data_IF_037596567538
#
_entry.id   IF_037596567538
#
_cell.length_a   1.000
_cell.length_b   1.000
_cell.length_c   1.000
_cell.angle_alpha   90.00
_cell.angle_beta   90.00
_cell.angle_gamma   90.00
#
_symmetry.space_group_name_H-M   'P 1'
#
loop_
_entity.id
_entity.type
_entity.pdbx_description
1 polymer ?
#
# COMPACT_ATOMS: atom_id res chain seq x y z
N UNK A 1 5.56 -17.23 -12.27
CA UNK A 1 5.70 -16.54 -10.92
C UNK A 1 5.56 -17.38 -10.03
N UNK A 2 6.45 -17.64 -8.88
CA UNK A 2 6.48 -18.97 -8.26
C UNK A 2 5.33 -18.75 -7.06
N UNK A 3 4.86 -18.79 -6.17
CA UNK A 3 3.99 -18.91 -5.52
C UNK A 3 3.94 -18.13 -4.10
N UNK A 4 3.69 -16.94 -3.86
CA UNK A 4 4.58 -16.45 -2.55
C UNK A 4 3.02 -17.15 -1.55
N UNK A 5 2.87 -18.38 -1.73
CA UNK A 5 1.94 -18.83 -0.55
C UNK A 5 2.52 -19.42 1.10
N UNK A 6 2.84 -18.84 1.74
CA UNK A 6 3.14 -19.61 3.01
C UNK A 6 3.96 -18.54 3.93
N UNK A 7 3.31 -18.87 5.20
CA UNK A 7 3.63 -17.99 6.15
C UNK A 7 5.20 -17.91 6.31
N UNK A 8 6.45 -17.95 5.93
CA UNK A 8 7.21 -17.83 5.52
C UNK A 8 7.78 -16.00 5.16
N UNK A 9 8.62 -15.47 5.86
CA UNK A 9 8.58 -14.48 5.80
C UNK A 9 9.88 -13.99 4.96
N UNK A 10 9.57 -13.31 4.01
CA UNK A 10 10.71 -12.96 3.19
C UNK A 10 11.75 -12.48 3.45
N UNK A 11 13.12 -12.43 3.12
CA UNK A 11 14.07 -12.12 3.47
C UNK A 11 13.99 -10.80 2.91
N UNK A 12 15.41 -9.97 3.00
CA UNK A 12 15.66 -8.65 2.54
C UNK A 12 16.47 -8.53 1.23
N UNK A 13 16.95 -9.61 1.00
CA UNK A 13 17.70 -10.11 -0.40
C UNK A 13 16.81 -10.19 -1.71
N UNK A 14 15.82 -10.87 -1.22
CA UNK A 14 14.11 -12.04 -1.47
C UNK A 14 13.73 -10.84 -2.16
N UNK A 15 13.02 -9.73 -0.98
CA UNK A 15 12.03 -9.11 -1.93
C UNK A 15 12.36 -7.83 -2.76
N UNK A 16 14.23 -7.70 -2.29
CA UNK A 16 14.44 -6.96 -3.24
C UNK A 16 15.16 -7.13 -4.78
N UNK A 17 15.09 -8.55 -5.27
CA UNK A 17 15.16 -8.97 -6.50
C UNK A 17 13.33 -8.64 -7.04
N UNK A 18 12.56 -8.88 -5.73
CA UNK A 18 11.15 -9.17 -6.63
C UNK A 18 10.97 -7.68 -6.82
N UNK A 19 11.32 -6.66 -5.87
CA UNK A 19 11.18 -4.91 -6.17
C UNK A 19 12.09 -4.35 -7.67
N UNK A 20 12.96 -5.04 -7.71
CA UNK A 20 14.36 -4.51 -8.87
C UNK A 20 13.55 -4.01 -10.10
N UNK A 21 12.91 -5.14 -10.58
CA UNK A 21 12.48 -4.60 -12.35
C UNK A 21 11.15 -3.04 -12.10
N UNK A 22 11.14 -2.85 -11.13
CA UNK A 22 10.28 -1.68 -10.61
C UNK A 22 10.77 -0.10 -10.83
N UNK A 23 12.00 -0.26 -9.94
CA UNK A 23 13.08 0.59 -9.96
C UNK A 23 13.84 1.07 -11.10
N UNK A 24 13.67 -0.35 -12.26
CA UNK A 24 14.54 -0.29 -13.39
C UNK A 24 13.74 0.28 -14.51
N UNK A 25 12.22 0.35 -14.17
CA UNK A 25 11.07 1.14 -14.76
C UNK A 25 10.84 2.43 -14.60
N UNK A 26 11.21 2.89 -13.31
CA UNK A 26 10.78 3.47 -13.39
C UNK A 26 9.98 4.68 -11.75
N UNK A 27 9.42 3.28 -11.29
CA UNK A 27 8.66 3.01 -9.69
C UNK A 27 9.67 3.23 -8.60
N UNK A 28 9.73 3.90 -8.02
CA UNK A 28 11.36 4.05 -7.09
C UNK A 28 10.62 3.40 -5.88
N UNK A 29 11.17 2.17 -5.29
CA UNK A 29 10.62 1.25 -4.08
C UNK A 29 11.68 1.28 -3.10
N UNK A 30 11.64 2.11 -1.48
CA UNK A 30 12.39 2.19 -1.01
C UNK A 30 11.78 1.47 0.59
N UNK A 31 13.17 0.59 1.11
CA UNK A 31 12.87 0.01 2.27
C UNK A 31 14.10 0.27 3.53
N UNK A 32 13.65 0.73 3.89
CA UNK A 32 13.79 1.85 5.66
C UNK A 32 14.94 0.55 5.85
N UNK A 33 16.34 0.61 6.45
CA UNK A 33 17.39 -0.74 6.64
C UNK A 33 17.13 -1.39 7.52
N UNK A 34 16.24 -0.92 9.10
CA UNK A 34 15.90 -2.25 9.91
C UNK A 34 14.82 -3.02 9.27
N UNK A 35 14.19 -2.72 8.41
CA UNK A 35 13.47 -4.07 7.86
C UNK A 35 14.66 -4.84 7.07
N UNK A 36 14.30 -6.43 7.83
CA UNK A 36 15.00 -7.55 7.75
C UNK A 36 14.30 -8.51 6.54
N UNK A 37 13.23 -8.34 6.90
CA UNK A 37 12.00 -9.24 6.37
C UNK A 37 10.63 -8.72 6.09
N UNK A 38 9.84 -9.46 4.72
CA UNK A 38 8.56 -8.78 5.14
C UNK A 38 7.84 -9.97 5.25
N UNK A 39 6.45 -9.78 5.51
CA UNK A 39 5.56 -10.68 5.66
C UNK A 39 5.34 -10.62 4.06
N UNK A 40 4.83 -11.84 3.20
CA UNK A 40 4.46 -11.95 2.06
C UNK A 40 3.42 -11.04 1.47
N UNK A 41 2.13 -10.95 2.25
CA UNK A 41 1.54 -10.06 2.19
C UNK A 41 1.50 -8.60 1.92
N UNK A 42 2.68 -7.84 2.68
CA UNK A 42 3.36 -6.94 2.66
C UNK A 42 3.96 -6.34 1.13
N UNK A 43 4.40 -7.64 0.79
CA UNK A 43 5.38 -7.44 -0.56
C UNK A 43 4.53 -7.50 -1.64
N UNK A 44 2.83 -8.45 -1.49
CA UNK A 44 1.82 -7.80 -2.67
C UNK A 44 1.26 -6.96 -2.79
N UNK A 45 1.54 -6.39 -1.42
CA UNK A 45 0.48 -4.94 -1.90
C UNK A 45 1.58 -4.05 -2.41
N UNK A 46 2.75 -4.48 -1.94
CA UNK A 46 3.94 -3.49 -2.86
C UNK A 46 3.90 -3.57 -3.99
N UNK A 47 4.18 -4.84 -4.49
CA UNK A 47 4.19 -5.33 -6.06
C UNK A 47 3.09 -4.67 -7.05
N UNK A 48 1.42 -4.53 -6.25
CA UNK A 48 0.55 -4.37 -6.91
C UNK A 48 0.38 -2.77 -7.23
N UNK A 49 0.31 -2.03 -6.00
CA UNK A 49 0.84 -0.46 -6.01
C UNK A 49 1.94 -0.18 -7.13
N UNK A 50 2.57 -0.41 -7.43
CA UNK A 50 4.38 -0.51 -8.29
C UNK A 50 3.36 -0.91 -9.27
N UNK A 51 2.42 -1.59 -9.44
CA UNK A 51 1.82 -1.77 -10.96
C UNK A 51 1.11 -0.83 -11.40
N UNK A 52 0.50 0.46 -10.68
CA UNK A 52 -0.38 1.74 -10.67
C UNK A 52 0.81 2.78 -11.72
N UNK A 53 0.37 2.95 -12.61
CA UNK A 53 1.25 3.82 -14.01
C UNK A 53 1.21 5.64 -12.79
N UNK A 54 0.38 5.89 -12.25
CA UNK A 54 0.55 6.95 -11.62
C UNK A 54 1.40 7.11 -10.52
N UNK A 55 1.75 5.66 -9.62
CA UNK A 55 2.47 5.29 -8.62
C UNK A 55 4.08 5.32 -8.94
N UNK A 56 4.73 6.66 -8.68
CA UNK A 56 6.33 7.21 -8.70
C UNK A 56 7.25 6.44 -7.47
N UNK A 57 6.56 6.43 -6.58
CA UNK A 57 7.44 6.22 -5.02
C UNK A 57 6.79 5.28 -4.45
N UNK A 58 7.02 4.63 -3.37
CA UNK A 58 6.99 3.50 -2.90
C UNK A 58 7.84 3.04 -1.32
N UNK A 59 7.67 3.48 0.26
CA UNK A 59 8.08 3.51 0.89
C UNK A 59 7.70 2.58 1.90
N UNK A 60 8.67 1.79 2.33
CA UNK A 60 8.42 0.57 3.16
C UNK A 60 9.35 1.07 4.95
N UNK A 61 8.62 0.97 5.65
CA UNK A 61 8.79 0.57 7.34
C UNK A 61 8.48 -0.81 7.79
N UNK A 62 8.55 -0.58 8.97
CA UNK A 62 8.26 -1.75 9.84
C UNK A 62 7.02 -2.27 9.88
N UNK A 63 6.09 -0.91 9.57
CA UNK A 63 4.52 -1.20 9.73
C UNK A 63 3.75 -0.61 9.41
N UNK A 64 4.32 0.63 8.18
CA UNK A 64 4.21 1.36 7.28
C UNK A 64 4.38 1.11 5.99
N UNK A 65 3.34 0.84 5.11
CA UNK A 65 3.62 0.82 3.33
C UNK A 65 2.79 2.49 3.11
N UNK A 66 3.19 3.32 2.45
CA UNK A 66 3.26 4.49 1.50
C UNK A 66 3.72 4.40 -0.12
N UNK A 67 2.67 4.92 -0.42
CA UNK A 67 2.53 4.84 -1.89
C UNK A 67 2.35 6.24 -2.89
N UNK A 68 2.86 6.88 -3.59
CA UNK A 68 2.59 7.88 -4.31
C UNK A 68 2.67 8.47 -5.42
N UNK A 69 2.45 9.27 -6.09
CA UNK A 69 2.65 9.94 -7.41
C UNK A 69 3.90 10.43 -6.86
N UNK A 70 3.68 11.37 -6.25
CA UNK A 70 4.74 12.43 -5.61
C UNK A 70 5.46 12.27 -4.25
N UNK A 71 6.82 12.39 -4.18
CA UNK A 71 7.33 12.70 -2.71
C UNK A 71 7.26 14.64 -1.94
N UNK A 72 7.34 14.52 -0.48
CA UNK A 72 7.79 15.69 -0.25
C UNK A 72 9.03 16.22 -1.03
N UNK A 73 9.07 17.80 -1.58
CA UNK A 73 10.07 18.46 -2.13
C UNK A 73 11.32 18.43 -1.48
N UNK A 74 11.54 18.19 0.24
CA UNK A 74 12.76 18.23 0.89
C UNK A 74 12.94 16.68 1.36
N UNK A 75 12.18 15.81 0.90
CA UNK A 75 11.97 15.01 1.49
C UNK A 75 12.05 13.16 0.57
N UNK A 76 13.33 13.41 -0.31
CA UNK A 76 12.83 12.37 -1.46
C UNK A 76 12.66 11.10 -1.53
N UNK A 77 12.05 10.63 -0.45
CA UNK A 77 11.85 9.20 0.17
C UNK A 77 10.82 9.01 1.16
N UNK A 78 9.79 10.61 1.17
CA UNK A 78 8.96 10.55 2.16
C UNK A 78 7.46 10.94 0.73
N UNK A 79 6.50 9.65 0.75
CA UNK A 79 5.63 9.67 -0.35
C UNK A 79 4.17 10.73 0.36
N UNK A 80 3.94 11.61 -0.78
CA UNK A 80 2.81 12.56 -0.63
C UNK A 80 1.29 11.69 -0.51
N UNK A 81 0.92 11.46 0.82
CA UNK A 81 -0.32 11.11 1.06
C UNK A 81 -1.37 11.43 1.69
N UNK A 82 -0.92 13.05 2.21
CA UNK A 82 -1.91 14.14 2.56
C UNK A 82 -3.27 14.09 2.11
N UNK A 83 -4.75 14.06 2.99
CA UNK A 83 -5.41 14.28 2.26
C UNK A 83 -5.78 15.89 1.48
N UNK A 84 -6.36 16.15 0.53
CA UNK A 84 -6.55 17.31 -0.11
C UNK A 84 -5.29 18.04 -0.99
N UNK A 85 -4.49 17.33 -1.33
CA UNK A 85 -2.87 17.74 -2.07
C UNK A 85 -4.05 17.59 -3.08
N UNK A 86 -3.49 19.01 -4.16
CA UNK A 86 -3.84 19.71 -4.77
C UNK A 86 -3.56 18.48 -6.05
N UNK A 87 -2.38 17.82 -6.18
CA UNK A 87 -1.78 17.09 -7.19
C UNK A 87 -1.61 15.49 -6.97
N UNK A 88 -1.05 15.76 -5.65
CA UNK A 88 -0.52 13.93 -5.57
C UNK A 88 -1.36 12.70 -5.16
N UNK A 89 -1.52 11.70 -6.22
CA UNK A 89 -2.34 10.10 -5.81
C UNK A 89 -1.58 9.51 -5.08
N UNK A 90 -1.94 9.29 -3.74
CA UNK A 90 -1.24 8.49 -2.46
C UNK A 90 -1.90 8.18 -1.65
N UNK A 91 -1.46 6.94 -0.89
CA UNK A 91 -1.73 6.02 -0.01
C UNK A 91 -1.26 5.71 1.01
N UNK A 92 -1.46 5.64 2.49
CA UNK A 92 -0.73 5.27 3.27
C UNK A 92 -1.36 4.22 4.48
N UNK A 93 -0.94 3.11 4.61
CA UNK A 93 -1.21 2.12 5.22
C UNK A 93 -0.01 1.67 6.40
N UNK A 94 -1.34 1.12 7.18
CA UNK A 94 -0.80 0.58 8.92
C UNK A 94 -1.22 -0.57 8.23
N UNK A 95 0.07 -1.40 8.76
CA UNK A 95 -0.53 -3.07 8.51
C UNK A 95 0.20 -3.51 10.36
N UNK A 96 -0.57 -4.82 10.35
CA UNK A 96 -0.22 -5.36 11.56
C UNK A 96 -0.27 -6.75 10.89
N UNK A 97 0.64 -7.88 11.46
CA UNK A 97 0.74 -8.80 11.08
C UNK A 97 0.57 -9.96 12.00
N UNK A 98 0.49 -9.63 13.25
CA UNK A 98 0.01 -10.56 14.66
C UNK A 98 -0.97 -10.41 14.38
N UNK A 99 -2.01 -9.43 14.18
CA UNK A 99 -3.48 -9.31 14.30
C UNK A 99 -4.04 -8.89 12.73
N UNK A 100 -3.29 -9.03 11.96
CA UNK A 100 -3.11 -9.32 10.10
C UNK A 100 -4.24 -7.73 9.67
N UNK A 101 -4.27 -7.09 10.26
CA UNK A 101 -4.45 -5.66 9.55
C UNK A 101 -4.37 -4.87 9.29
N UNK A 102 -4.84 -4.31 7.91
CA UNK A 102 -4.52 -3.11 6.99
C UNK A 102 -5.24 -2.10 6.90
N UNK A 103 -4.43 -0.87 8.14
CA UNK A 103 -5.58 0.04 8.12
C UNK A 103 -5.36 1.18 7.01
N UNK A 104 -6.05 1.84 6.50
CA UNK A 104 -6.01 2.90 5.61
C UNK A 104 -5.79 4.33 6.28
N UNK A 105 -4.65 4.38 6.73
CA UNK A 105 -4.59 5.76 7.57
C UNK A 105 -4.51 6.97 6.84
N UNK A 106 -4.54 7.22 5.40
CA UNK A 106 -4.21 8.22 4.99
C UNK A 106 -4.54 7.80 2.91
N UNK A 107 -5.04 8.74 2.72
CA UNK A 107 -5.38 8.46 1.09
C UNK A 107 -5.87 9.96 0.37
N UNK A 108 -5.15 10.23 -0.81
CA UNK A 108 -5.40 11.23 -1.64
C UNK A 108 -6.03 11.14 -3.10
N UNK A 109 -6.16 11.58 -3.75
CA UNK A 109 -6.16 11.30 -5.12
C UNK A 109 -7.61 13.09 -5.65
N UNK A 110 -6.46 13.47 -6.26
CA UNK A 110 -7.54 14.99 -7.23
C UNK A 110 -7.98 14.53 -8.56
N UNK A 111 -7.93 13.11 -8.78
CA UNK A 111 -8.01 12.76 -10.14
C UNK A 111 -9.38 11.89 -9.58
N UNK A 112 -10.41 11.89 -9.78
CA UNK A 112 -11.44 10.38 -9.88
C UNK A 112 -11.45 9.18 -10.43
N UNK A 113 -11.33 8.64 -8.98
CA UNK A 113 -11.63 7.28 -9.36
C UNK A 113 -10.12 6.61 -9.38
N UNK A 114 -8.84 6.91 -9.18
CA UNK A 114 -7.86 6.30 -8.61
C UNK A 114 -7.27 6.55 -6.94
N UNK A 115 -7.98 6.51 -6.44
CA UNK A 115 -8.09 6.63 -4.43
C UNK A 115 -9.13 4.91 -5.09
N UNK A 116 -9.79 4.68 -5.42
CA UNK A 116 -10.41 3.31 -5.31
C UNK A 116 -9.35 2.41 -5.93
N UNK A 117 -8.74 2.92 -7.58
CA UNK A 117 -7.94 2.10 -7.98
C UNK A 117 -6.65 1.63 -6.68
N UNK A 118 -6.32 1.96 -5.64
CA UNK A 118 -5.43 2.30 -5.04
C UNK A 118 -5.65 1.45 -3.55
N UNK A 119 -6.98 1.49 -3.51
CA UNK A 119 -7.47 0.39 -2.33
C UNK A 119 -8.03 -1.30 -3.74
N UNK A 120 -8.16 -0.78 -4.69
CA UNK A 120 -8.47 -2.51 -5.17
C UNK A 120 -7.28 -3.13 -5.34
N UNK A 121 -5.48 -2.25 -5.72
CA UNK A 121 -4.18 -2.76 -5.44
C UNK A 121 -4.35 -3.19 -4.49
N UNK A 122 -4.22 -2.79 -3.30
CA UNK A 122 -3.99 -3.31 -1.88
C UNK A 122 -4.90 -4.56 -1.67
N UNK A 123 -5.96 -4.84 -2.05
CA UNK A 123 -7.03 -5.65 -1.43
C UNK A 123 -7.29 -6.67 -2.80
N UNK A 124 -6.06 -6.89 -3.64
CA UNK A 124 -6.35 -8.11 -4.71
C UNK A 124 -5.46 -8.94 -4.07
N UNK A 125 -6.13 -9.54 -4.14
CA UNK A 125 -5.86 -11.23 -3.74
C UNK A 125 -5.69 -10.97 -2.19
N UNK A 126 -6.62 -10.61 -1.68
CA UNK A 126 -6.78 -10.20 -0.05
C UNK A 126 -6.77 -11.52 0.44
N UNK A 127 -5.47 -12.19 1.34
CA UNK A 127 -5.63 -13.42 2.34
C UNK A 127 -6.48 -13.43 3.02
N UNK A 128 -7.46 -14.73 3.28
CA UNK A 128 -8.17 -14.94 4.25
C UNK A 128 -7.99 -14.90 5.49
N UNK A 129 -8.78 -13.99 6.70
CA UNK A 129 -8.44 -13.80 7.67
C UNK A 129 -7.33 -12.25 8.26
N UNK A 130 -7.01 -12.01 6.83
CA UNK A 130 -6.76 -10.70 6.94
C UNK A 130 -7.76 -9.63 7.21
N UNK A 131 -7.77 -8.64 7.55
CA UNK A 131 -9.09 -7.05 8.08
C UNK A 131 -8.09 -5.89 7.59
N UNK A 132 -9.36 -5.82 6.38
CA UNK A 132 -9.52 -3.89 6.44
C UNK A 132 -9.85 -3.53 7.24
N UNK A 133 -8.88 -1.64 7.40
CA UNK A 133 -9.51 -1.27 8.42
C UNK A 133 -9.55 0.09 8.17
N UNK A 134 -10.40 0.91 8.51
CA UNK A 134 -10.34 2.39 8.19
C UNK A 134 -10.95 3.21 9.66
N UNK A 135 -9.82 3.53 10.32
CA UNK A 135 -9.93 3.97 11.81
C UNK A 135 -10.30 5.52 11.52
N UNK A 136 -10.69 6.27 11.04
CA UNK A 136 -10.29 7.25 10.60
C UNK A 136 -11.14 7.74 9.23
N UNK A 137 -12.19 7.87 8.91
CA UNK A 137 -12.95 8.11 7.84
C UNK A 137 -13.10 10.05 7.97
N UNK A 138 -12.69 10.79 7.06
CA UNK A 138 -12.66 12.31 6.08
C UNK A 138 -13.32 12.05 4.96
N UNK A 139 -13.35 10.82 4.32
CA UNK A 139 -13.31 10.84 2.70
C UNK A 139 -14.64 11.17 2.57
N UNK A 140 -15.83 11.17 3.51
CA UNK A 140 -17.20 11.85 2.96
C UNK A 140 -18.34 10.92 2.09
N UNK A 141 -18.15 9.40 2.76
CA UNK A 141 -18.51 8.41 2.27
C UNK A 141 -17.86 7.51 1.12
N UNK A 142 -16.65 8.17 0.53
CA UNK A 142 -15.61 7.11 0.21
C UNK A 142 -15.68 5.88 0.13
N UNK A 143 -15.34 5.58 1.94
CA UNK A 143 -14.73 4.40 2.74
C UNK A 143 -16.11 3.28 2.41
N UNK A 144 -17.35 4.36 2.06
CA UNK A 144 -18.66 3.27 2.36
C UNK A 144 -19.08 2.68 1.19
N UNK A 145 -18.66 3.15 0.35
CA UNK A 145 -18.30 2.68 -1.33
C UNK A 145 -17.48 1.57 -1.32
N UNK A 146 -16.22 1.34 -0.79
CA UNK A 146 -15.43 0.32 -0.74
C UNK A 146 -15.69 -0.90 0.09
N UNK A 147 -16.01 -0.37 0.84
CA UNK A 147 -17.30 -1.52 1.89
C UNK A 147 -18.07 -2.16 1.33
N UNK A 148 -19.03 -1.44 0.87
CA UNK A 148 -19.98 -2.30 -0.42
C UNK A 148 -19.24 -3.38 -1.41
N UNK A 149 -18.00 -2.42 -2.15
CA UNK A 149 -17.76 -3.42 -2.99
C UNK A 149 -17.19 -4.81 -2.81
N UNK A 150 -16.57 -4.04 -1.52
CA UNK A 150 -15.54 -5.47 -0.80
C UNK A 150 -16.72 -5.92 0.45
N UNK A 151 -17.52 -6.23 0.42
CA UNK A 151 -18.41 -6.77 1.18
C UNK A 151 -18.43 -8.02 1.74
N UNK A 152 -17.83 -9.09 1.43
CA UNK A 152 -17.28 -10.32 1.61
C UNK A 152 -15.96 -10.39 2.61
N UNK A 153 -15.01 -9.14 2.67
CA UNK A 153 -13.78 -8.61 4.01
C UNK A 153 -14.79 -8.20 4.89
N UNK A 154 -14.40 -8.83 6.35
CA UNK A 154 -14.62 -8.04 7.64
C UNK A 154 -14.15 -6.80 7.62
N UNK A 155 -14.30 -5.73 7.21
CA UNK A 155 -13.42 -4.35 7.70
C UNK A 155 -14.03 -4.17 8.94
N UNK A 156 -13.00 -3.00 9.77
CA UNK A 156 -12.90 -2.57 11.22
C UNK A 156 -12.82 -1.45 11.04
N UNK A 157 -13.77 -0.30 11.94
CA UNK A 157 -14.20 0.48 11.99
C UNK A 157 -14.30 1.14 13.20
#
# INVERSE_FOLDING_TARGET
MEQLSGNNWIERKAFQKIFSPFNETGTQVWTVSRVKELHPQVVRMVVNLAQLEFINFIRICDETLAASSENYPKRPKVPVTQMNHPSAIGIELFYDTDYRTVDFNDINSPVKGNGGKMVDAVLRDFPKGWQPAVIMDWSNGFWDRMEEKYHDLQWIR
#
